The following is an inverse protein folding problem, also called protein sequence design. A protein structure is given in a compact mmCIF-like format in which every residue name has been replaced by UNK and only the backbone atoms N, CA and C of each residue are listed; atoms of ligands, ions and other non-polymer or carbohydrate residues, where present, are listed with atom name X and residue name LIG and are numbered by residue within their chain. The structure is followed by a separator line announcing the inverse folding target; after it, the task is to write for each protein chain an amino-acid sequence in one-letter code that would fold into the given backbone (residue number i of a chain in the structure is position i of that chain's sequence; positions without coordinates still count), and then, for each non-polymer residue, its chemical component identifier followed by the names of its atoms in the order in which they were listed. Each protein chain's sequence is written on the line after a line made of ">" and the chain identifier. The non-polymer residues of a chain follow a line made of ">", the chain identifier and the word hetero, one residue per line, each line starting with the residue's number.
data_IF_330076554770
#
_entry.id   IF_330076554770
#
_cell.length_a   1.000
_cell.length_b   1.000
_cell.length_c   1.000
_cell.angle_alpha   90.00
_cell.angle_beta   90.00
_cell.angle_gamma   90.00
#
_symmetry.space_group_name_H-M   'P 1'
#
loop_
_entity.id
_entity.type
_entity.pdbx_description
1 polymer ?
#
# COMPACT_ATOMS: atom_id res chain seq x y z
N UNK A 1 -25.17 -17.68 -2.94
CA UNK A 1 -24.45 -17.16 -2.51
C UNK A 1 -23.52 -17.70 -1.77
N UNK A 2 -22.31 -17.75 -1.67
CA UNK A 2 -21.53 -18.28 -0.55
C UNK A 2 -21.33 -17.30 0.57
N UNK A 3 -20.80 -18.14 1.63
CA UNK A 3 -20.87 -17.68 2.90
C UNK A 3 -20.33 -16.28 2.81
N UNK A 4 -20.12 -15.68 3.77
CA UNK A 4 -19.33 -14.40 3.88
C UNK A 4 -18.04 -14.48 4.55
N UNK A 5 -17.51 -14.15 4.34
CA UNK A 5 -15.72 -14.29 4.58
C UNK A 5 -15.57 -14.03 6.18
N UNK A 6 -15.16 -14.54 7.04
CA UNK A 6 -14.57 -14.50 8.60
C UNK A 6 -13.65 -13.50 8.68
N UNK A 7 -13.60 -12.22 9.02
CA UNK A 7 -12.24 -11.87 9.26
C UNK A 7 -11.94 -11.77 10.93
N UNK A 8 -10.53 -11.81 11.15
CA UNK A 8 -10.23 -10.95 12.62
C UNK A 8 -9.22 -9.99 12.55
N UNK A 9 -9.65 -8.85 13.40
CA UNK A 9 -9.10 -7.62 13.07
C UNK A 9 -7.71 -7.92 13.99
N UNK A 10 -6.12 -7.62 13.57
CA UNK A 10 -5.43 -7.01 14.90
C UNK A 10 -4.96 -5.90 15.01
N UNK A 11 -5.80 -5.04 15.92
CA UNK A 11 -5.39 -3.52 15.43
C UNK A 11 -6.32 -3.11 15.32
N UNK A 12 -6.93 -1.76 16.02
CA UNK A 12 -7.86 -0.59 15.47
C UNK A 12 -7.40 0.55 16.21
N UNK A 13 -6.13 0.96 15.68
CA UNK A 13 -5.82 2.45 15.63
C UNK A 13 -6.04 3.25 14.53
N UNK A 14 -5.53 4.49 14.59
CA UNK A 14 -6.11 5.22 13.62
C UNK A 14 -6.73 4.64 11.69
N UNK A 15 -5.43 4.03 11.51
CA UNK A 15 -5.46 3.05 10.19
C UNK A 15 -6.06 2.08 10.09
N UNK A 16 -6.16 1.41 11.09
CA UNK A 16 -7.16 -0.11 11.69
C UNK A 16 -8.78 0.18 11.30
N UNK A 17 -8.86 1.61 11.96
CA UNK A 17 -10.44 1.97 12.26
C UNK A 17 -10.89 2.68 10.78
N UNK A 18 -10.10 3.81 10.36
CA UNK A 18 -10.57 4.76 9.78
C UNK A 18 -10.49 4.34 7.86
N UNK A 19 -9.22 3.49 7.18
CA UNK A 19 -9.03 3.14 6.69
C UNK A 19 -9.39 1.65 6.15
N UNK A 20 -9.50 0.54 7.29
CA UNK A 20 -9.57 -0.70 7.02
C UNK A 20 -11.21 -0.92 7.50
N UNK A 21 -11.16 -0.89 9.06
CA UNK A 21 -12.45 -1.60 9.51
C UNK A 21 -14.06 -1.14 8.87
N UNK A 22 -13.80 0.16 8.76
CA UNK A 22 -14.73 1.15 8.36
C UNK A 22 -15.23 0.70 7.07
N UNK A 23 -14.70 0.40 6.28
CA UNK A 23 -14.48 -0.48 4.91
C UNK A 23 -15.57 -1.83 4.70
N UNK A 24 -14.66 -2.66 5.63
CA UNK A 24 -15.05 -3.93 5.80
C UNK A 24 -16.04 -4.30 6.34
N UNK A 25 -16.43 -3.57 7.13
CA UNK A 25 -17.94 -3.52 7.91
C UNK A 25 -19.40 -3.26 7.06
N UNK A 26 -18.48 -2.22 6.00
CA UNK A 26 -19.91 -2.15 5.16
C UNK A 26 -19.72 -3.09 3.62
N UNK A 27 -19.03 -4.30 3.88
CA UNK A 27 -18.90 -5.64 2.65
C UNK A 27 -19.73 -6.40 3.02
N UNK A 28 -20.73 -6.71 1.97
CA UNK A 28 -21.76 -7.82 2.46
C UNK A 28 -20.98 -8.94 2.23
N UNK A 29 -20.15 -8.97 1.63
CA UNK A 29 -19.35 -10.09 1.07
C UNK A 29 -18.20 -10.64 2.41
N UNK A 30 -18.01 -10.40 3.45
CA UNK A 30 -17.75 -10.67 4.53
C UNK A 30 -18.49 -9.99 6.02
N UNK A 31 -17.82 -10.39 7.31
CA UNK A 31 -18.22 -9.70 8.11
C UNK A 31 -16.79 -9.98 9.15
N UNK A 32 -16.60 -9.11 9.90
CA UNK A 32 -15.48 -8.85 10.96
C UNK A 32 -16.55 -9.23 12.35
N UNK A 33 -15.76 -10.88 12.93
CA UNK A 33 -16.31 -11.57 13.45
C UNK A 33 -15.65 -10.86 15.16
N UNK A 34 -14.36 -10.80 14.90
CA UNK A 34 -13.46 -10.45 16.31
C UNK A 34 -12.51 -9.42 15.94
N UNK A 35 -12.20 -8.94 17.10
CA UNK A 35 -10.87 -7.45 17.29
C UNK A 35 -10.29 -7.87 18.42
N UNK A 36 -8.80 -7.93 17.92
CA UNK A 36 -7.45 -8.31 18.94
C UNK A 36 -7.24 -6.70 18.93
N UNK A 37 -7.35 -6.20 20.31
CA UNK A 37 -6.77 -4.60 20.47
C UNK A 37 -6.64 -4.71 22.09
N UNK A 38 -5.65 -4.35 22.30
CA UNK A 38 -4.66 -4.23 23.99
C UNK A 38 -5.83 -3.32 24.94
N UNK A 39 -6.28 -1.66 24.26
CA UNK A 39 -6.66 -0.81 24.90
C UNK A 39 -8.22 -1.37 24.74
N UNK A 40 -8.36 -1.88 26.26
CA UNK A 40 -10.32 -2.65 26.03
C UNK A 40 -10.85 -1.50 26.05
N UNK A 41 -11.00 -0.11 26.23
CA UNK A 41 -11.88 0.63 26.41
C UNK A 41 -12.26 1.01 24.65
N UNK A 42 -11.06 1.12 24.02
CA UNK A 42 -10.94 1.66 22.62
C UNK A 42 -11.61 0.68 22.28
N UNK A 43 -11.09 -0.59 22.19
CA UNK A 43 -11.82 -1.83 21.57
C UNK A 43 -13.43 -2.05 21.88
N UNK A 44 -13.73 -1.89 22.41
CA UNK A 44 -15.36 -2.11 23.10
C UNK A 44 -16.22 -1.06 22.45
N UNK A 45 -15.58 0.76 22.40
CA UNK A 45 -16.05 1.67 21.43
C UNK A 45 -16.64 1.58 19.98
N UNK A 46 -15.18 0.64 19.20
CA UNK A 46 -14.82 0.29 18.15
C UNK A 46 -15.82 -0.71 17.84
N UNK A 47 -16.11 -2.03 18.39
CA UNK A 47 -16.74 -2.68 18.43
C UNK A 47 -18.51 -2.65 18.69
N UNK A 48 -18.84 -1.75 19.31
CA UNK A 48 -20.12 -1.18 19.76
C UNK A 48 -20.41 -0.68 18.28
N UNK A 49 -19.32 0.21 17.77
CA UNK A 49 -19.75 1.08 16.28
C UNK A 49 -20.23 0.70 15.01
N UNK A 50 -19.23 -0.45 15.20
CA UNK A 50 -18.96 -1.86 14.14
C UNK A 50 -19.76 -2.68 13.88
N UNK A 51 -20.63 -3.25 15.11
CA UNK A 51 -21.31 -4.32 15.20
C UNK A 51 -20.19 -5.50 15.29
N UNK A 52 -19.08 -5.34 15.93
CA UNK A 52 -18.10 -6.75 16.05
C UNK A 52 -18.64 -7.24 16.96
N UNK A 53 -18.68 -8.74 17.30
CA UNK A 53 -19.42 -9.16 18.19
C UNK A 53 -18.78 -9.89 19.39
N UNK A 54 -17.43 -9.71 19.21
CA UNK A 54 -16.35 -10.22 19.76
C UNK A 54 -15.03 -9.03 20.04
N UNK A 55 -14.70 -9.14 21.00
CA UNK A 55 -13.31 -8.30 21.75
C UNK A 55 -12.29 -8.95 22.60
N UNK A 56 -11.51 -9.15 21.88
CA UNK A 56 -9.93 -10.15 22.43
C UNK A 56 -8.81 -8.94 22.96
N UNK A 57 -7.94 -9.44 23.82
CA UNK A 57 -6.66 -8.54 24.46
C UNK A 57 -6.06 -8.89 23.32
N UNK A 58 -5.72 -9.88 22.82
CA UNK A 58 -4.67 -10.66 21.94
C UNK A 58 -4.64 -11.47 20.60
N UNK A 59 -4.25 -11.36 19.77
CA UNK A 59 -4.29 -12.34 18.64
C UNK A 59 -4.43 -13.49 18.94
N UNK A 60 -3.48 -13.84 19.79
CA UNK A 60 -3.31 -15.43 20.62
C UNK A 60 -5.29 -16.02 20.59
N UNK A 61 -5.68 -15.14 21.39
CA UNK A 61 -6.63 -15.27 22.42
C UNK A 61 -7.54 -15.38 21.13
N UNK A 62 -7.83 -14.34 20.69
CA UNK A 62 -9.02 -14.49 19.47
C UNK A 62 -8.62 -15.35 18.45
N UNK A 63 -7.82 -16.11 18.08
CA UNK A 63 -7.59 -17.45 17.12
C UNK A 63 -7.46 -18.52 17.76
N UNK A 64 -7.71 -18.61 19.08
CA UNK A 64 -8.12 -19.87 19.87
C UNK A 64 -9.46 -19.85 20.27
N UNK A 65 -10.16 -18.81 19.89
CA UNK A 65 -11.74 -19.19 19.85
C UNK A 65 -12.52 -18.58 19.16
N UNK A 66 -12.17 -18.13 17.79
CA UNK A 66 -12.55 -18.00 16.59
C UNK A 66 -12.58 -18.70 15.45
N UNK A 67 -13.29 -19.07 14.76
CA UNK A 67 -13.57 -19.76 13.49
C UNK A 67 -13.03 -18.55 12.18
N UNK A 68 -11.81 -18.36 11.93
CA UNK A 68 -11.66 -16.93 11.15
C UNK A 68 -11.29 -17.75 9.59
N UNK A 69 -11.43 -17.16 8.63
CA UNK A 69 -11.10 -17.21 7.13
C UNK A 69 -9.60 -16.54 6.43
N UNK A 70 -9.31 -15.37 7.54
CA UNK A 70 -8.56 -14.52 7.09
C UNK A 70 -8.45 -13.38 8.37
N UNK A 71 -7.09 -12.90 8.46
CA UNK A 71 -6.46 -11.62 9.31
C UNK A 71 -6.47 -10.36 8.47
N UNK A 72 -6.89 -9.47 9.59
CA UNK A 72 -6.74 -7.91 8.67
C UNK A 72 -5.68 -7.40 9.90
N UNK A 73 -4.38 -7.22 9.72
CA UNK A 73 -2.99 -6.72 10.86
C UNK A 73 -2.89 -5.21 10.55
N UNK A 74 -3.27 -4.25 11.05
CA UNK A 74 -3.47 -2.77 11.13
C UNK A 74 -2.34 -2.36 12.43
N UNK A 75 -1.07 -2.54 12.31
CA UNK A 75 -0.60 -2.32 13.76
C UNK A 75 0.75 -1.41 13.16
N UNK A 76 1.75 -0.54 13.78
CA UNK A 76 3.02 0.28 13.53
C UNK A 76 3.69 -0.72 12.48
N UNK A 77 4.53 -0.84 11.49
CA UNK A 77 5.48 -1.53 10.38
C UNK A 77 6.64 -1.84 11.22
N UNK A 78 6.87 -1.01 12.49
CA UNK A 78 8.25 -1.74 13.73
C UNK A 78 7.97 -2.34 14.52
N UNK A 79 6.52 -3.22 14.22
CA UNK A 79 6.35 -4.64 14.71
C UNK A 79 5.93 -5.51 13.93
N UNK A 80 5.89 -5.57 12.60
CA UNK A 80 5.32 -5.99 11.85
C UNK A 80 6.03 -7.65 11.46
N UNK A 81 7.34 -7.46 11.71
CA UNK A 81 8.50 -8.70 11.62
C UNK A 81 7.76 -9.64 13.03
N UNK A 82 7.49 -9.21 14.31
CA UNK A 82 6.83 -10.06 15.04
C UNK A 82 5.03 -10.69 14.86
N UNK A 83 4.46 -9.66 14.68
CA UNK A 83 3.11 -9.44 14.77
C UNK A 83 2.68 -10.36 13.64
N UNK A 84 3.22 -10.05 12.32
CA UNK A 84 2.58 -11.01 11.43
C UNK A 84 3.42 -12.26 11.12
N UNK A 85 4.29 -12.56 12.22
CA UNK A 85 4.47 -14.13 12.32
C UNK A 85 3.90 -14.39 13.52
N UNK A 86 2.97 -13.73 14.26
CA UNK A 86 2.21 -14.95 14.99
C UNK A 86 0.94 -15.10 14.09
N UNK A 87 0.72 -14.11 13.40
CA UNK A 87 -0.41 -14.15 12.85
C UNK A 87 -0.64 -15.54 11.49
N UNK A 88 0.46 -15.63 10.66
CA UNK A 88 0.99 -16.28 9.90
C UNK A 88 0.76 -18.27 10.88
N UNK A 89 1.33 -17.72 11.72
CA UNK A 89 1.54 -19.45 12.68
C UNK A 89 -0.41 -19.86 12.48
N UNK A 90 -0.72 -19.06 12.10
CA UNK A 90 -2.56 -19.76 11.85
C UNK A 90 -2.93 -20.56 10.70
N UNK A 91 -1.99 -20.55 9.69
CA UNK A 91 -2.22 -20.83 8.46
C UNK A 91 -3.06 -20.50 7.40
N UNK A 92 -3.82 -18.72 8.20
CA UNK A 92 -4.49 -17.93 7.25
C UNK A 92 -3.79 -16.80 6.50
N UNK A 93 -4.16 -16.71 5.73
CA UNK A 93 -4.51 -15.54 4.88
C UNK A 93 -4.22 -14.19 5.27
N UNK A 94 -3.30 -13.52 5.42
CA UNK A 94 -3.12 -11.91 6.11
C UNK A 94 -3.11 -10.95 5.05
N UNK A 95 -4.17 -9.56 5.37
CA UNK A 95 -3.75 -8.66 5.00
C UNK A 95 -3.12 -7.89 5.76
N UNK A 96 -2.14 -7.03 5.33
CA UNK A 96 -1.65 -5.93 6.78
C UNK A 96 -0.89 -4.47 6.07
N UNK A 97 -0.54 -3.59 6.76
CA UNK A 97 -0.11 -2.43 6.06
C UNK A 97 0.82 -2.30 5.73
N UNK A 98 1.34 -1.40 4.98
CA UNK A 98 2.29 -1.66 4.32
C UNK A 98 3.33 -0.69 5.37
N UNK A 99 4.91 -0.49 5.14
CA UNK A 99 5.07 -1.64 4.43
C UNK A 99 5.44 -2.77 5.30
N UNK A 100 5.78 -4.24 4.49
CA UNK A 100 5.51 -5.24 5.04
C UNK A 100 6.44 -5.54 6.01
N UNK A 101 7.69 -4.34 6.77
CA UNK A 101 8.10 -4.72 7.44
C UNK A 101 8.98 -3.16 8.04
N UNK A 102 10.07 -2.85 8.70
CA UNK A 102 11.02 -2.00 9.25
C UNK A 102 12.05 -2.12 8.24
N UNK A 103 12.71 -3.51 8.14
CA UNK A 103 13.88 -3.73 7.61
C UNK A 103 13.62 -4.39 6.38
N UNK A 104 14.57 -4.90 5.37
CA UNK A 104 14.51 -6.14 4.44
C UNK A 104 14.56 -7.22 5.32
N UNK A 105 15.43 -7.62 6.18
CA UNK A 105 16.13 -8.70 6.97
C UNK A 105 14.68 -9.24 7.42
N UNK A 106 14.01 -8.24 8.52
CA UNK A 106 12.98 -8.54 8.43
C UNK A 106 11.67 -8.89 7.76
N UNK A 107 11.79 -8.08 6.76
CA UNK A 107 10.16 -8.69 5.60
C UNK A 107 10.88 -10.40 5.12
N UNK A 108 12.25 -10.52 5.01
CA UNK A 108 12.74 -11.67 4.85
C UNK A 108 12.35 -12.77 5.50
N UNK A 109 12.08 -12.91 6.64
CA UNK A 109 11.18 -13.35 8.04
C UNK A 109 10.26 -13.79 7.91
N UNK A 110 9.30 -13.05 7.62
CA UNK A 110 8.09 -12.80 7.16
C UNK A 110 7.43 -13.78 6.04
N UNK A 111 8.06 -13.35 5.29
CA UNK A 111 7.92 -14.26 3.86
C UNK A 111 8.38 -15.61 3.95
N UNK A 112 9.56 -16.16 4.78
CA UNK A 112 9.63 -17.30 5.31
C UNK A 112 8.67 -17.95 6.13
N UNK A 113 8.33 -17.31 7.18
CA UNK A 113 7.20 -17.30 8.43
C UNK A 113 5.97 -17.90 7.30
N UNK A 114 5.66 -16.87 6.05
CA UNK A 114 4.62 -17.14 5.40
C UNK A 114 4.61 -18.49 4.50
N UNK A 115 5.71 -19.25 3.95
CA UNK A 115 5.88 -20.24 2.93
C UNK A 115 5.90 -21.09 3.87
N UNK A 116 6.47 -21.26 5.76
CA UNK A 116 6.47 -22.35 6.20
C UNK A 116 5.05 -23.17 6.56
N UNK A 117 4.24 -21.68 6.71
CA UNK A 117 3.09 -22.11 7.28
C UNK A 117 1.37 -22.12 6.07
N UNK A 118 2.31 -22.10 5.01
CA UNK A 118 1.36 -22.88 3.55
C UNK A 118 0.40 -21.17 3.46
N UNK A 119 0.92 -20.37 3.66
CA UNK A 119 -0.38 -19.37 3.65
C UNK A 119 0.33 -17.78 2.94
N UNK A 120 -0.27 -16.95 2.80
CA UNK A 120 0.37 -15.56 1.87
C UNK A 120 -0.33 -14.55 2.52
N UNK A 121 0.11 -13.46 1.67
CA UNK A 121 -0.21 -11.72 2.74
C UNK A 121 -0.16 -11.03 1.22
N UNK A 122 -1.66 -9.97 1.53
CA UNK A 122 -1.52 -8.96 0.71
C UNK A 122 -0.86 -7.85 1.37
N UNK A 123 -0.37 -7.07 1.01
CA UNK A 123 0.31 -5.97 1.89
C UNK A 123 -0.31 -4.94 1.29
N UNK A 124 -0.55 -3.69 2.01
CA UNK A 124 -1.79 -2.54 1.91
C UNK A 124 -1.29 -1.64 1.19
N UNK A 125 -0.71 -1.35 -0.23
CA UNK A 125 -0.43 -0.85 -1.22
C UNK A 125 -1.45 -0.25 -1.69
N UNK A 126 -2.65 0.71 -1.22
CA UNK A 126 -3.99 0.82 -1.43
C UNK A 126 -4.34 1.33 -2.98
N UNK A 127 -3.11 2.35 -3.49
CA UNK A 127 -2.80 2.91 -4.63
C UNK A 127 -2.80 1.45 -6.15
N UNK A 128 -2.56 0.74 -5.38
CA UNK A 128 -2.68 -0.80 -6.88
C UNK A 128 -4.21 -1.03 -6.79
N UNK A 129 -4.89 -0.68 -5.50
CA UNK A 129 -6.48 -0.58 -5.72
C UNK A 129 -7.34 0.50 -5.91
N UNK A 130 -6.71 1.19 -6.33
CA UNK A 130 -7.77 2.75 -7.30
C UNK A 130 -8.04 2.46 -8.35
N UNK A 131 -9.36 2.23 -8.81
CA UNK A 131 -9.92 2.18 -9.53
C UNK A 131 -9.12 2.58 -10.89
N UNK A 132 -8.72 3.72 -11.09
CA UNK A 132 -8.29 4.71 -12.12
C UNK A 132 -6.34 3.97 -12.30
N UNK A 133 -6.07 3.47 -11.07
CA UNK A 133 -5.19 2.67 -11.25
C UNK A 133 -4.94 1.20 -11.97
N UNK A 134 -6.58 0.82 -11.46
CA UNK A 134 -6.75 -0.48 -12.22
C UNK A 134 -6.63 -0.43 -13.64
N UNK A 135 -7.33 0.72 -13.79
CA UNK A 135 -7.08 0.90 -15.51
C UNK A 135 -6.70 0.93 -16.39
N UNK A 136 -5.30 2.01 -15.53
CA UNK A 136 -4.25 1.54 -16.06
C UNK A 136 -3.43 0.85 -16.22
N UNK A 137 -3.15 0.25 -15.59
CA UNK A 137 -2.57 -1.23 -15.48
C UNK A 137 -3.14 -2.29 -16.80
N UNK A 138 -4.41 -2.36 -16.87
CA UNK A 138 -5.10 -2.82 -17.65
C UNK A 138 -4.91 -2.45 -19.25
N UNK A 139 -5.03 -0.58 -19.32
CA UNK A 139 -4.37 -0.12 -20.73
C UNK A 139 -3.17 -0.15 -20.90
N UNK A 140 -2.29 -0.28 -19.97
CA UNK A 140 -0.80 -0.53 -20.47
C UNK A 140 -0.80 -1.93 -20.57
N UNK A 141 -1.09 -3.17 -20.47
CA UNK A 141 -1.05 -4.41 -20.61
C UNK A 141 -1.65 -4.43 -22.11
N UNK A 142 -3.24 -3.54 -22.81
CA UNK A 142 -3.62 -3.61 -23.53
C UNK A 142 -2.96 -3.22 -25.27
N UNK A 143 -1.82 -1.98 -24.56
CA UNK A 143 -1.42 -1.12 -25.52
C UNK A 143 0.42 -1.67 -25.78
N UNK A 144 0.69 -2.45 -24.66
CA UNK A 144 1.72 -3.27 -25.00
C UNK A 144 1.83 -4.45 -26.12
N UNK A 145 0.63 -5.20 -25.45
CA UNK A 145 0.12 -6.30 -26.68
C UNK A 145 -0.11 -5.74 -28.09
N UNK A 146 -0.61 -5.14 -27.93
CA UNK A 146 -1.31 -4.25 -29.25
C UNK A 146 0.06 -3.34 -30.39
N UNK A 147 0.72 -3.00 -29.63
CA UNK A 147 1.74 -2.31 -30.06
C UNK A 147 1.27 -0.77 -30.93
N UNK A 148 0.13 -0.63 -30.48
CA UNK A 148 -1.14 1.00 -31.19
C UNK A 148 0.06 1.94 -30.56
N UNK A 149 0.96 2.31 -29.47
CA UNK A 149 1.17 3.71 -29.63
C UNK A 149 3.32 3.52 -29.20
N UNK A 150 3.60 2.40 -30.12
CA UNK A 150 4.81 1.61 -29.65
C UNK A 150 5.03 1.43 -28.66
N UNK A 151 6.71 1.18 -28.02
CA UNK A 151 7.09 0.45 -26.71
C UNK A 151 6.47 2.00 -26.10
N UNK A 152 7.01 1.62 -24.53
CA UNK A 152 6.79 2.40 -23.10
C UNK A 152 8.10 2.58 -23.36
N UNK A 153 8.26 4.50 -22.95
CA UNK A 153 9.86 5.25 -23.48
C UNK A 153 10.32 5.85 -21.68
N UNK A 154 9.27 5.85 -21.11
CA UNK A 154 9.40 6.58 -19.71
C UNK A 154 8.27 6.92 -18.51
N UNK A 155 8.75 6.54 -17.43
CA UNK A 155 7.42 6.33 -15.85
C UNK A 155 8.69 7.84 -15.12
N UNK A 156 7.29 8.56 -14.78
CA UNK A 156 7.31 9.42 -13.73
C UNK A 156 6.63 9.86 -12.96
N UNK A 157 6.67 9.49 -11.58
CA UNK A 157 5.93 9.92 -10.67
C UNK A 157 6.19 11.19 -9.82
N UNK A 158 5.48 11.82 -9.52
CA UNK A 158 5.05 13.06 -9.02
C UNK A 158 4.68 13.02 -7.82
N UNK A 159 4.85 13.13 -6.32
CA UNK A 159 4.72 13.38 -5.00
C UNK A 159 5.09 14.42 -3.72
N UNK A 160 4.19 15.51 -3.91
CA UNK A 160 4.94 16.68 -3.25
C UNK A 160 4.35 15.92 -1.30
N UNK A 161 5.27 15.71 -0.64
CA UNK A 161 5.36 15.18 1.13
C UNK A 161 4.68 16.97 1.83
N UNK A 162 3.61 16.88 2.30
CA UNK A 162 3.01 18.05 2.74
C UNK A 162 1.46 18.50 2.13
N UNK A 163 0.93 18.05 1.74
CA UNK A 163 -0.25 17.98 1.24
C UNK A 163 -1.28 17.66 2.65
N UNK A 164 -2.59 18.09 2.78
CA UNK A 164 -4.00 17.15 2.98
C UNK A 164 -4.14 15.52 2.78
N UNK A 165 -3.27 14.85 2.99
CA UNK A 165 -3.22 13.61 2.80
C UNK A 165 -4.37 13.07 3.67
N UNK A 166 -5.06 13.38 4.66
CA UNK A 166 -6.40 12.87 5.33
C UNK A 166 -7.36 12.91 4.69
N UNK A 167 -7.63 14.27 4.27
CA UNK A 167 -8.83 14.90 3.23
C UNK A 167 -9.70 14.58 4.41
N UNK A 168 -9.92 14.99 5.90
CA UNK A 168 -11.18 14.51 6.50
C UNK A 168 -11.09 13.00 7.20
N UNK A 169 -10.60 12.09 6.81
CA UNK A 169 -10.74 10.69 7.10
C UNK A 169 -10.49 10.08 8.37
N UNK A 170 -10.14 10.99 9.45
CA UNK A 170 -9.59 10.67 10.67
C UNK A 170 -11.00 11.16 11.61
N UNK A 171 -11.46 12.11 11.44
CA UNK A 171 -13.13 12.83 11.92
C UNK A 171 -13.65 11.96 12.77
N UNK A 172 -13.81 10.71 12.26
CA UNK A 172 -14.83 9.37 13.13
C UNK A 172 -14.21 8.31 13.97
N UNK A 173 -12.21 8.82 14.01
CA UNK A 173 -11.42 8.48 14.99
C UNK A 173 -12.46 7.68 16.79
N UNK A 174 -12.51 7.03 17.06
CA UNK A 174 -12.88 6.47 18.12
C UNK A 174 -11.62 6.57 19.45
N UNK A 175 -11.44 6.87 19.98
CA UNK A 175 -10.45 6.69 21.45
C UNK A 175 -11.09 6.65 22.58
N UNK A 176 -10.47 5.51 23.25
CA UNK A 176 -11.04 5.33 24.97
C UNK A 176 -9.48 5.57 25.96
N UNK A 177 -9.84 5.44 26.90
CA UNK A 177 -9.38 6.56 28.29
C UNK A 177 -8.45 5.37 28.69
N UNK A 178 -7.92 4.40 27.33
CA UNK A 178 -6.85 3.59 27.79
C UNK A 178 -5.57 4.00 28.00
N UNK A 179 -4.55 3.27 28.80
CA UNK A 179 -3.25 3.50 29.44
C UNK A 179 -2.53 3.52 28.12
N UNK A 180 -1.41 4.23 27.70
CA UNK A 180 -0.42 4.04 26.78
C UNK A 180 0.42 2.40 26.83
N UNK A 181 -0.40 1.86 25.97
CA UNK A 181 0.35 0.51 25.67
C UNK A 181 1.98 0.48 24.72
N UNK A 182 2.56 0.39 25.88
CA UNK A 182 4.18 -0.55 24.83
C UNK A 182 4.27 -1.23 24.13
N UNK A 183 5.33 -0.49 22.71
CA UNK A 183 4.71 -1.15 22.07
C UNK A 183 6.26 -1.96 21.98
N UNK A 184 6.75 -3.43 21.67
CA UNK A 184 7.52 -4.05 21.51
C UNK A 184 8.29 -3.75 20.11
N UNK A 185 9.31 -3.54 19.60
CA UNK A 185 9.41 -2.77 18.37
C UNK A 185 10.46 -3.99 17.81
N UNK A 186 10.43 -4.41 16.55
CA UNK A 186 11.86 -4.96 15.86
C UNK A 186 12.89 -4.29 15.82
N UNK A 187 13.98 -5.16 15.67
CA UNK A 187 15.07 -4.95 15.79
C UNK A 187 15.50 -3.86 14.84
N UNK A 188 15.97 -2.48 15.23
CA UNK A 188 16.68 -1.55 14.48
C UNK A 188 16.97 -1.93 12.48
N UNK A 189 16.59 -1.33 11.60
CA UNK A 189 17.51 -1.77 10.25
C UNK A 189 19.05 -1.88 10.47
N UNK A 190 19.64 -2.59 9.57
CA UNK A 190 20.94 -3.08 9.52
C UNK A 190 21.33 -2.37 7.99
N UNK A 191 22.59 -2.34 7.90
CA UNK A 191 22.95 -1.92 6.82
C UNK A 191 22.58 -0.20 6.65
N UNK A 192 21.82 0.51 7.05
CA UNK A 192 22.11 1.90 7.15
C UNK A 192 23.04 2.83 8.04
N UNK A 193 23.39 3.91 7.40
CA UNK A 193 23.71 4.82 8.42
C UNK A 193 23.03 5.16 9.55
N UNK A 194 23.76 4.94 10.86
CA UNK A 194 22.69 5.75 11.51
C UNK A 194 22.36 7.31 11.91
N UNK A 195 22.74 7.74 10.89
CA UNK A 195 22.50 9.46 10.61
C UNK A 195 21.85 9.02 9.58
N UNK A 196 21.47 8.53 8.60
CA UNK A 196 20.21 8.16 7.52
C UNK A 196 19.02 7.32 8.69
N UNK A 197 19.08 6.91 9.64
CA UNK A 197 17.86 6.18 10.06
C UNK A 197 16.78 6.85 9.78
N UNK A 198 16.20 8.19 10.04
CA UNK A 198 15.14 8.58 9.97
C UNK A 198 14.71 9.21 8.37
N UNK A 199 15.57 9.24 8.09
CA UNK A 199 15.55 9.55 6.38
C UNK A 199 14.94 8.45 5.54
N UNK A 200 15.34 6.98 6.04
CA UNK A 200 14.81 6.01 5.87
C UNK A 200 13.85 5.28 6.04
N UNK A 201 13.78 5.67 7.60
CA UNK A 201 12.07 5.40 7.79
C UNK A 201 10.93 6.11 7.50
N UNK A 202 11.73 7.77 6.65
CA UNK A 202 10.38 8.82 6.65
C UNK A 202 10.54 7.89 4.85
N UNK A 203 11.43 7.30 4.32
CA UNK A 203 11.49 6.83 2.85
C UNK A 203 10.25 5.84 3.32
N UNK A 204 10.29 4.56 3.83
CA UNK A 204 9.33 3.77 3.77
C UNK A 204 8.35 3.71 4.52
N UNK A 205 7.95 4.71 5.71
CA UNK A 205 7.00 5.42 6.01
C UNK A 205 5.75 5.61 4.98
N UNK A 206 6.43 7.27 4.15
CA UNK A 206 5.83 7.73 3.54
C UNK A 206 5.91 7.46 1.80
N UNK A 207 7.31 7.43 0.92
CA UNK A 207 7.43 7.12 0.01
C UNK A 207 7.54 5.54 -0.45
N UNK A 208 7.17 4.61 -0.40
CA UNK A 208 7.12 3.55 -0.16
C UNK A 208 6.18 3.40 -0.94
N UNK A 209 4.99 3.91 -0.95
CA UNK A 209 3.90 3.62 -1.78
C UNK A 209 4.05 4.05 -3.25
N UNK A 210 4.79 5.29 -3.59
CA UNK A 210 5.48 5.63 -4.65
C UNK A 210 6.30 4.54 -5.20
N UNK A 211 7.10 4.04 -4.69
CA UNK A 211 8.68 3.08 -5.01
C UNK A 211 7.95 2.05 -5.38
N UNK A 212 6.55 1.14 -5.09
CA UNK A 212 5.70 0.59 -5.46
C UNK A 212 5.08 0.30 -6.58
N UNK A 213 4.02 2.19 -6.66
CA UNK A 213 3.46 2.44 -7.78
C UNK A 213 4.40 2.16 -8.97
N UNK A 214 5.23 2.47 -8.77
CA UNK A 214 7.01 2.88 -9.98
C UNK A 214 6.74 1.29 -11.07
N UNK A 215 6.93 0.13 -9.99
CA UNK A 215 7.36 -1.36 -9.93
C UNK A 215 6.11 -1.75 -11.09
N UNK A 216 4.79 -1.46 -10.12
CA UNK A 216 3.56 -1.59 -10.78
C UNK A 216 3.13 -1.03 -12.04
N UNK A 217 3.44 -0.19 -12.19
CA UNK A 217 3.30 0.47 -13.50
C UNK A 217 4.13 0.04 -14.45
N UNK A 218 5.78 -0.21 -14.64
CA UNK A 218 6.82 -0.46 -15.26
C UNK A 218 6.41 -1.99 -15.62
N UNK A 219 5.84 -2.40 -14.38
CA UNK A 219 5.77 -4.20 -14.75
C UNK A 219 6.88 -5.24 -14.47
N UNK A 220 7.59 -4.61 -14.06
CA UNK A 220 8.93 -5.08 -14.46
C UNK A 220 9.69 -4.60 -13.00
N UNK A 221 10.90 -5.04 -12.41
CA UNK A 221 11.96 -5.00 -11.32
C UNK A 221 12.41 -3.82 -12.03
N UNK A 222 13.18 -2.43 -11.27
CA UNK A 222 13.57 -1.25 -11.40
C UNK A 222 14.54 -1.07 -10.65
N UNK A 223 16.29 -0.29 -10.48
CA UNK A 223 17.09 -0.36 -9.50
C UNK A 223 17.39 1.42 -9.54
N UNK A 224 17.60 1.98 -8.28
CA UNK A 224 17.76 3.14 -8.30
C UNK A 224 18.98 3.56 -8.73
N UNK A 225 19.27 4.42 -9.91
CA UNK A 225 20.38 4.81 -10.47
C UNK A 225 21.22 5.98 -10.24
N UNK A 226 20.37 7.04 -9.68
CA UNK A 226 20.83 8.05 -8.68
C UNK A 226 19.84 8.57 -7.47
N UNK A 227 20.08 9.18 -7.12
CA UNK A 227 19.43 9.53 -5.72
C UNK A 227 19.75 11.18 -5.58
N UNK A 228 18.92 12.01 -5.92
CA UNK A 228 19.69 13.91 -5.32
C UNK A 228 19.65 13.82 -3.50
N UNK A 229 20.72 14.86 -3.54
CA UNK A 229 21.01 14.95 -2.27
C UNK A 229 20.55 15.41 -1.11
N UNK A 230 19.23 16.39 -1.55
CA UNK A 230 18.47 16.73 -0.70
C UNK A 230 17.14 15.18 -0.68
N UNK A 231 17.19 14.60 -0.87
CA UNK A 231 16.11 12.98 -1.38
C UNK A 231 14.94 13.79 -2.16
N UNK A 232 15.09 14.88 -3.34
CA UNK A 232 13.82 15.36 -3.73
C UNK A 232 13.54 14.65 -5.01
N UNK A 233 14.65 13.84 -5.67
CA UNK A 233 14.68 13.27 -6.70
C UNK A 233 15.48 12.10 -6.66
N UNK A 234 14.61 10.54 -6.97
CA UNK A 234 14.69 8.86 -7.35
C UNK A 234 15.01 9.21 -8.69
N UNK A 235 15.94 8.92 -9.31
CA UNK A 235 15.90 8.63 -10.95
C UNK A 235 16.40 7.32 -10.76
N UNK A 236 15.63 6.00 -11.66
CA UNK A 236 15.84 4.83 -12.08
C UNK A 236 15.84 4.15 -13.11
N UNK A 237 16.28 2.54 -13.27
CA UNK A 237 16.40 2.17 -14.37
C UNK A 237 16.00 0.82 -14.54
N UNK A 238 14.83 0.71 -15.31
CA UNK A 238 13.94 -0.85 -15.32
C UNK A 238 14.82 -2.23 -15.77
N UNK A 239 14.44 -3.16 -15.66
CA UNK A 239 15.15 -4.33 -15.81
C UNK A 239 15.55 -4.08 -17.68
N UNK A 240 14.20 -3.57 -18.35
CA UNK A 240 14.62 -3.66 -19.81
C UNK A 240 15.43 -2.73 -20.48
N UNK A 241 15.90 -1.73 -19.08
CA UNK A 241 16.68 -0.22 -19.82
C UNK A 241 15.96 0.80 -19.40
N UNK A 242 14.23 0.84 -19.49
CA UNK A 242 13.70 2.22 -19.32
C UNK A 242 13.92 3.00 -17.80
N UNK A 243 13.87 4.15 -18.25
CA UNK A 243 14.12 5.00 -17.61
C UNK A 243 12.51 5.77 -16.50
N UNK A 244 13.18 5.98 -15.36
CA UNK A 244 12.21 6.21 -15.12
C UNK A 244 12.12 6.88 -13.26
N UNK A 245 11.63 8.20 -13.01
CA UNK A 245 11.81 9.13 -11.96
C UNK A 245 10.82 8.85 -11.02
N UNK A 246 11.05 9.54 -9.52
CA UNK A 246 10.05 9.56 -8.57
C UNK A 246 10.26 10.76 -8.25
N UNK A 247 9.45 12.29 -8.13
CA UNK A 247 9.96 13.43 -7.52
C UNK A 247 9.33 13.48 -6.45
N UNK A 248 9.69 13.45 -5.19
CA UNK A 248 9.24 13.77 -3.42
C UNK A 248 9.51 15.62 -3.42
N UNK A 249 9.12 16.12 -3.45
CA UNK A 249 8.92 17.32 -3.43
C UNK A 249 8.18 17.38 -1.94
N UNK A 250 8.93 18.46 -1.16
CA UNK A 250 8.27 18.52 0.10
C UNK A 250 7.84 20.05 -0.07
N UNK A 251 6.39 20.53 0.18
CA UNK A 251 5.47 21.60 0.23
C UNK A 251 4.50 21.76 1.10
N UNK A 252 3.82 22.45 2.03
CA UNK A 252 2.89 22.97 2.97
C UNK A 252 2.39 22.96 2.63
N UNK A 253 0.64 22.92 2.60
CA UNK A 253 -0.61 22.96 1.72
C UNK A 253 -1.51 22.35 3.03
N UNK A 254 -2.65 23.24 3.51
CA UNK A 254 -4.08 22.82 4.30
C UNK A 254 -4.79 21.66 3.93
N UNK A 255 -4.99 22.51 2.46
CA UNK A 255 -5.93 21.41 1.56
C UNK A 255 -5.78 21.15 0.22
N UNK A 256 -4.88 21.19 -0.16
CA UNK A 256 -4.01 20.42 -1.15
C UNK A 256 -3.45 19.69 -1.44
N UNK A 257 -3.73 18.49 -2.75
CA UNK A 257 -2.84 17.48 -2.83
C UNK A 257 -2.83 16.95 -4.21
N UNK A 258 -1.56 16.82 -4.93
CA UNK A 258 -1.22 16.58 -5.99
C UNK A 258 -0.19 15.69 -5.84
N UNK A 259 -0.85 14.55 -6.45
CA UNK A 259 -0.24 13.48 -6.94
C UNK A 259 -0.38 12.90 -8.33
N UNK A 260 0.53 12.19 -8.85
CA UNK A 260 0.25 12.02 -10.26
C UNK A 260 0.89 11.17 -10.74
N UNK A 261 0.67 10.22 -11.72
CA UNK A 261 2.09 9.33 -12.28
C UNK A 261 1.61 9.67 -14.45
N UNK A 262 2.89 9.52 -14.46
CA UNK A 262 2.64 10.15 -16.21
C UNK A 262 3.37 8.85 -16.65
N UNK A 263 2.92 8.43 -17.74
CA UNK A 263 3.73 7.22 -18.52
C UNK A 263 3.76 7.42 -19.81
N UNK A 264 4.75 7.60 -20.61
CA UNK A 264 4.92 7.58 -22.13
C UNK A 264 5.17 6.56 -22.96
N UNK A 265 4.20 6.59 -23.87
CA UNK A 265 4.49 5.56 -24.94
C UNK A 265 5.11 6.43 -26.27
N UNK A 266 6.00 6.02 -27.46
CA UNK A 266 6.54 6.60 -28.47
C UNK A 266 5.51 7.56 -29.36
N UNK A 267 3.93 7.07 -29.07
CA UNK A 267 3.04 7.72 -30.13
C UNK A 267 1.98 8.37 -29.02
N UNK A 268 2.16 8.39 -27.64
CA UNK A 268 1.05 9.12 -27.00
C UNK A 268 1.79 8.82 -25.08
N UNK A 269 0.39 9.13 -24.36
CA UNK A 269 1.16 8.85 -22.92
C UNK A 269 -0.42 8.52 -22.38
N UNK A 270 0.04 8.23 -20.65
CA UNK A 270 -1.16 8.20 -20.27
C UNK A 270 -0.96 9.33 -18.51
N UNK A 271 -1.35 10.06 -18.02
CA UNK A 271 -1.89 10.74 -17.01
C UNK A 271 -3.01 9.99 -16.13
N UNK A 272 -2.34 9.65 -14.59
CA UNK A 272 -3.10 8.63 -13.80
C UNK A 272 -3.09 10.31 -12.71
N UNK A 273 -4.20 10.81 -12.42
CA UNK A 273 -4.17 11.99 -10.77
C UNK A 273 -4.43 10.79 -9.91
N UNK A 274 -3.82 10.87 -8.76
CA UNK A 274 -4.51 10.12 -7.96
C UNK A 274 -4.56 11.28 -6.26
N UNK A 275 -6.07 10.69 -5.74
CA UNK A 275 -6.67 11.42 -4.82
C UNK A 275 -5.87 11.22 -3.63
N UNK A 276 -5.92 12.13 -2.75
CA UNK A 276 -5.55 12.02 -1.09
C UNK A 276 -6.01 10.64 -0.82
N UNK A 277 -4.94 9.97 -0.21
CA UNK A 277 -4.97 8.67 0.50
C UNK A 277 -6.23 8.25 1.49
N UNK A 278 -6.57 8.84 2.19
CA UNK A 278 -8.01 9.33 2.90
C UNK A 278 -9.55 9.62 2.43
N UNK A 279 -9.33 10.04 0.93
CA UNK A 279 -10.13 11.28 0.19
C UNK A 279 -11.46 10.06 0.17
N UNK A 280 -12.73 9.90 0.39
CA UNK A 280 -13.61 8.94 0.30
C UNK A 280 -14.48 9.37 -0.98
N UNK A 281 -14.69 8.10 -1.96
CA UNK A 281 -15.52 8.18 -2.61
C UNK A 281 -15.15 8.68 -3.85
N UNK A 282 -13.79 9.11 -4.00
CA UNK A 282 -12.98 9.63 -5.13
C UNK A 282 -11.93 8.90 -5.36
N UNK A 283 -11.96 8.42 -6.50
CA UNK A 283 -10.83 7.56 -7.13
C UNK A 283 -10.19 8.43 -8.19
N UNK A 284 -8.82 7.93 -8.56
CA UNK A 284 -8.17 8.43 -9.21
C UNK A 284 -9.03 8.97 -10.65
N UNK A 285 -8.20 9.49 -11.38
CA UNK A 285 -8.28 10.48 -13.15
C UNK A 285 -7.69 10.00 -14.00
N UNK A 286 -7.85 9.13 -15.11
CA UNK A 286 -7.08 9.58 -16.38
C UNK A 286 -7.05 9.98 -17.04
N UNK A 287 -6.11 10.17 -18.10
CA UNK A 287 -6.28 11.01 -19.25
C UNK A 287 -5.39 10.41 -20.37
N UNK A 288 -5.86 9.83 -21.62
CA UNK A 288 -5.00 9.04 -22.63
C UNK A 288 -5.10 9.74 -23.62
N UNK A 289 -3.81 10.41 -23.86
CA UNK A 289 -3.17 10.50 -25.54
C UNK A 289 -2.85 10.04 -26.22
N UNK A 290 -3.60 9.46 -27.52
CA UNK A 290 -3.21 8.33 -28.72
C UNK A 290 -3.10 9.31 -29.87
N UNK A 291 -1.73 9.15 -30.90
CA UNK A 291 -1.76 9.20 -31.89
C UNK A 291 -0.62 8.39 -32.89
N UNK A 292 -1.39 7.45 -33.13
CA UNK A 292 -0.68 6.32 -33.50
C UNK A 292 -0.43 6.45 -35.03
N UNK A 293 -0.96 7.65 -36.04
CA UNK A 293 -0.80 7.90 -37.13
C UNK A 293 -1.70 7.13 -37.67
N UNK A 294 -1.86 7.80 -39.18
CA UNK A 294 -3.48 7.03 -39.94
C UNK A 294 -4.50 7.62 -39.64
N UNK A 295 -4.94 8.38 -38.26
CA UNK A 295 -6.01 8.89 -37.77
C UNK A 295 -6.13 10.17 -37.01
N UNK A 296 -6.92 11.08 -36.79
CA UNK A 296 -6.87 11.86 -36.05
C UNK A 296 -6.53 11.59 -34.56
N UNK A 297 -5.21 12.12 -34.16
CA UNK A 297 -5.05 12.44 -32.16
C UNK A 297 -6.15 12.42 -31.69
N UNK A 298 -6.18 11.53 -30.59
CA UNK A 298 -7.34 12.08 -29.57
C UNK A 298 -6.71 11.95 -28.21
N UNK A 299 -7.75 12.59 -27.21
CA UNK A 299 -7.64 12.32 -26.00
C UNK A 299 -9.09 11.26 -25.06
N UNK A 300 -8.97 10.39 -24.61
CA UNK A 300 -9.45 9.85 -24.03
C UNK A 300 -9.65 10.23 -22.29
N UNK A 301 -10.98 10.39 -21.80
CA UNK A 301 -11.05 10.63 -20.21
C UNK A 301 -12.13 9.39 -20.19
N UNK A 302 -11.68 8.01 -19.33
CA UNK A 302 -12.43 6.97 -19.09
C UNK A 302 -13.37 7.65 -18.01
N UNK A 303 -14.39 7.01 -17.70
CA UNK A 303 -15.76 7.34 -16.62
C UNK A 303 -15.18 6.64 -15.48
N UNK A 304 -14.45 6.62 -14.03
CA UNK A 304 -14.10 5.58 -13.33
C UNK A 304 -14.98 5.38 -12.44
N UNK A 305 -15.57 4.53 -11.87
CA UNK A 305 -16.37 4.14 -10.71
C UNK A 305 -16.19 4.96 -9.74
N UNK A 306 -16.95 5.45 -8.65
CA UNK A 306 -17.06 6.15 -7.29
C UNK A 306 -16.62 5.13 -6.32
N UNK A 307 -15.58 4.85 -6.42
CA UNK A 307 -15.12 3.65 -5.34
C UNK A 307 -13.70 4.13 -4.62
N UNK A 308 -13.12 4.42 -3.53
CA UNK A 308 -12.11 5.12 -2.92
C UNK A 308 -10.74 3.70 -3.28
N UNK A 309 -9.87 3.89 -2.95
CA UNK A 309 -8.45 2.97 -3.28
C UNK A 309 -8.98 2.11 -1.91
N UNK A 310 -9.49 2.70 -0.80
CA UNK A 310 -9.16 1.86 0.40
C UNK A 310 -10.32 0.82 0.85
N UNK A 311 -11.65 1.09 0.12
CA UNK A 311 -12.71 0.61 -0.03
C UNK A 311 -12.39 -1.03 -1.31
N UNK A 312 -11.89 -0.20 -2.50
CA UNK A 312 -11.29 -1.45 -3.22
C UNK A 312 -10.49 -2.32 -2.78
N UNK A 313 -9.49 -2.24 -2.36
CA UNK A 313 -8.45 -2.53 -1.57
C UNK A 313 -9.20 -3.75 -0.90
N UNK A 314 -9.77 -3.50 0.08
CA UNK A 314 -10.93 -4.46 1.00
C UNK A 314 -11.71 -5.39 0.24
N UNK A 315 -12.44 -5.02 -1.34
CA UNK A 315 -12.61 -5.82 -2.34
C UNK A 315 -11.71 -7.24 -2.43
N UNK A 316 -10.59 -6.62 -2.93
CA UNK A 316 -9.53 -7.36 -3.78
C UNK A 316 -8.84 -7.95 -2.70
N UNK A 317 -9.01 -8.04 -1.38
CA UNK A 317 -8.67 -8.81 -0.39
C UNK A 317 -9.75 -9.79 -0.16
N UNK A 318 -10.86 -9.88 0.06
CA UNK A 318 -11.68 -10.34 -0.27
C UNK A 318 -11.92 -11.22 -1.29
N UNK A 319 -11.71 -11.24 -2.51
CA UNK A 319 -11.86 -11.58 -3.58
C UNK A 319 -10.54 -12.81 -3.64
N UNK A 320 -9.53 -11.94 -3.10
CA UNK A 320 -8.50 -13.05 -3.05
C UNK A 320 -8.13 -14.31 -1.99
N UNK A 321 -9.40 -14.00 -1.09
CA UNK A 321 -9.12 -14.82 -0.06
C UNK A 321 -10.23 -15.67 -0.56
N UNK A 322 -11.05 -15.94 -1.39
CA UNK A 322 -12.02 -16.82 -2.27
C UNK A 322 -11.23 -17.52 -3.33
N UNK A 323 -9.97 -17.37 -3.62
CA UNK A 323 -9.40 -17.30 -4.77
C UNK A 323 -9.39 -16.77 -6.00
N UNK A 324 -10.65 -15.56 -6.18
CA UNK A 324 -11.05 -14.81 -7.27
C UNK A 324 -10.10 -14.82 -8.12
N UNK A 325 -8.99 -13.65 -7.61
CA UNK A 325 -7.62 -13.21 -8.12
C UNK A 325 -6.61 -13.60 -7.52
N UNK A 326 -5.47 -13.39 -7.60
CA UNK A 326 -4.31 -12.69 -7.24
C UNK A 326 -4.36 -11.62 -6.27
N UNK A 327 -3.46 -11.95 -4.87
CA UNK A 327 -2.86 -10.73 -4.14
C UNK A 327 -2.46 -9.32 -5.10
N UNK A 328 -3.36 -8.34 -4.87
CA UNK A 328 -2.82 -6.75 -6.05
C UNK A 328 -1.07 -7.02 -5.42
N UNK A 329 -0.60 -7.10 -3.94
CA UNK A 329 0.74 -7.07 -3.93
C UNK A 329 1.28 -7.95 -2.87
N UNK A 330 1.68 -8.75 -3.11
CA UNK A 330 2.43 -9.90 -2.13
C UNK A 330 3.50 -9.41 -1.26
N UNK A 331 3.91 -10.40 -0.40
CA UNK A 331 4.86 -10.18 0.67
C UNK A 331 6.03 -10.25 -0.23
N UNK A 332 6.34 -10.68 -1.31
CA UNK A 332 7.97 -10.52 -2.33
C UNK A 332 8.12 -9.31 -2.79
N UNK A 333 7.19 -9.02 -3.52
CA UNK A 333 7.22 -7.19 -4.14
C UNK A 333 7.24 -6.44 -3.17
N UNK A 334 6.09 -6.83 -1.77
CA UNK A 334 7.05 -5.71 -1.13
C UNK A 334 7.99 -5.63 -0.74
N UNK A 335 8.46 -6.68 -0.53
CA UNK A 335 10.43 -7.02 0.31
C UNK A 335 11.19 -5.86 -0.75
N UNK A 336 11.06 -5.99 -2.30
CA UNK A 336 11.66 -5.36 -3.78
C UNK A 336 11.60 -3.83 -2.94
N UNK A 337 10.36 -3.79 -2.42
CA UNK A 337 10.42 -2.01 -2.19
C UNK A 337 11.14 -1.78 -1.06
N UNK A 338 11.37 -2.16 -0.40
CA UNK A 338 12.07 -1.93 0.94
C UNK A 338 13.82 -2.07 0.65
N UNK A 339 14.40 -3.23 -0.49
CA UNK A 339 15.45 -3.05 -1.01
C UNK A 339 15.67 -2.06 -2.09
N UNK A 340 14.82 -1.30 -2.57
CA UNK A 340 14.60 0.00 -3.37
C UNK A 340 14.72 1.06 -2.42
N UNK A 341 14.30 1.38 -1.25
CA UNK A 341 14.38 2.44 -0.11
C UNK A 341 15.79 2.50 -0.03
N UNK A 342 15.89 1.13 1.15
CA UNK A 342 17.02 0.94 1.27
C UNK A 342 18.54 1.56 0.39
N UNK A 343 18.56 1.53 -0.83
CA UNK A 343 19.54 1.48 -2.33
C UNK A 343 19.25 2.97 -2.05
N UNK A 344 17.93 3.63 -2.33
CA UNK A 344 18.23 5.30 -2.40
C UNK A 344 18.61 6.13 -1.38
N UNK A 345 18.66 5.75 0.15
CA UNK A 345 19.06 6.24 0.98
C UNK A 345 20.41 5.88 0.67
N UNK A 346 21.69 4.81 0.98
CA UNK A 346 22.71 4.31 0.45
C UNK A 346 23.45 5.40 -0.69
N UNK A 347 22.64 5.45 -1.44
CA UNK A 347 23.01 6.38 -2.99
C UNK A 347 22.97 7.79 -2.36
N UNK A 348 22.03 8.69 -1.70
CA UNK A 348 21.60 9.92 -0.92
C UNK A 348 22.67 9.88 0.31
N UNK A 349 23.26 9.22 1.25
CA UNK A 349 24.41 9.40 1.80
C UNK A 349 25.66 9.55 0.81
N UNK A 350 25.79 8.81 -0.02
CA UNK A 350 27.32 8.96 -0.87
C UNK A 350 27.23 10.06 -2.01
N UNK A 351 26.09 10.81 -1.81
CA UNK A 351 25.68 12.27 -3.00
C UNK A 351 26.27 13.16 -1.67
N UNK A 352 26.26 13.39 -0.46
CA UNK A 352 25.75 13.92 0.87
C UNK A 352 27.04 14.69 0.99
N UNK A 353 28.00 13.45 0.85
CA UNK A 353 29.55 13.22 1.34
C UNK A 353 30.79 13.91 0.47
N UNK A 354 30.09 14.33 -0.69
CA UNK A 354 30.73 15.07 -1.82
C UNK A 354 30.25 16.25 -2.05
#
# INVERSE_FOLDING_TARGET
>A
MSDPVRLGFVGVGLMGQCAHLKNYAQLPECRVAAIAEPRKDTARKVAARYGVPRVYDTSEEMLAHEKLDALVVAQPFQRHGRILCEALASGLPVFCEKPIAWSVETGEKVIESARRNGTWIMVGYHKRSDPATMYVKEEIARLTESGELGPMVYVRIFIPAGGDWIANGFEDVIRGDDPSVPLDLDPTPTGIDPKMLDAYTDVVNGYIHQINLMRHLLGEAYEVAFAEPTGTLMVGRSRSGLPCMIEMVRYWTTVDWQEWAFILFEHGWIKLDIPAPMAFRRPGRVELFRDPGGRAPETVVPQIPWVHAMRQQAVNFIRAVRGEIKPPCNAEEALEDLKIAREFIRLKALSTSR
#
